data_IF_086300267510
#
_entry.id   IF_086300267510
#
_cell.length_a   1.000
_cell.length_b   1.000
_cell.length_c   1.000
_cell.angle_alpha   90.00
_cell.angle_beta   90.00
_cell.angle_gamma   90.00
#
_symmetry.space_group_name_H-M   'P 1'
#
loop_
_entity.id
_entity.type
_entity.pdbx_description
1 polymer ?
#
# COMPACT_ATOMS: atom_id res chain seq x y z
N UNK A 1 1.35 -9.52 5.75
CA UNK A 1 2.42 -9.88 5.13
C UNK A 1 3.70 -8.70 5.23
N UNK A 2 4.74 -8.44 5.69
CA UNK A 2 5.65 -7.73 5.90
C UNK A 2 7.03 -7.92 5.12
N UNK A 3 7.96 -7.27 4.51
CA UNK A 3 9.35 -7.22 4.31
C UNK A 3 10.33 -7.43 5.69
N UNK A 4 9.81 -6.54 7.15
CA UNK A 4 10.58 -6.14 7.95
C UNK A 4 10.63 -7.57 8.80
N UNK A 5 11.55 -8.22 8.87
CA UNK A 5 11.65 -9.72 10.43
C UNK A 5 10.98 -9.16 11.65
N UNK A 6 11.77 -7.69 11.89
CA UNK A 6 11.50 -7.02 13.15
C UNK A 6 9.91 -6.31 13.49
N UNK A 7 9.00 -6.03 12.42
CA UNK A 7 7.61 -5.62 11.65
C UNK A 7 6.78 -7.02 12.38
N UNK A 8 7.33 -8.06 11.65
CA UNK A 8 6.44 -9.70 11.87
C UNK A 8 6.89 -10.00 13.19
N UNK A 9 8.17 -10.12 13.89
CA UNK A 9 8.14 -10.10 15.12
C UNK A 9 7.04 -9.42 16.19
N UNK A 10 7.39 -8.29 15.82
CA UNK A 10 6.34 -7.21 16.89
C UNK A 10 4.70 -7.81 16.68
N UNK A 11 4.33 -7.82 15.78
CA UNK A 11 3.35 -8.30 15.25
C UNK A 11 2.89 -9.20 15.11
N UNK A 12 3.38 -10.42 15.76
CA UNK A 12 3.05 -11.70 16.02
C UNK A 12 2.75 -11.64 17.63
N UNK A 13 3.86 -11.10 18.63
CA UNK A 13 3.40 -11.06 19.49
C UNK A 13 2.18 -9.98 20.28
N UNK A 14 2.13 -8.92 18.98
CA UNK A 14 0.51 -8.36 19.59
C UNK A 14 -0.49 -9.38 18.94
N UNK A 15 -0.65 -9.98 17.95
CA UNK A 15 -1.35 -10.76 17.73
C UNK A 15 -1.85 -12.29 18.62
N UNK A 16 -0.98 -12.79 19.53
CA UNK A 16 -0.79 -14.05 20.18
C UNK A 16 -2.09 -14.38 20.84
N UNK A 17 -2.53 -15.07 20.42
CA UNK A 17 -4.12 -16.07 20.94
C UNK A 17 -5.29 -15.33 19.90
N UNK A 18 -4.74 -14.74 18.63
CA UNK A 18 -6.04 -14.66 17.96
C UNK A 18 -5.34 -15.11 16.35
N UNK A 19 -6.71 -15.50 15.61
CA UNK A 19 -6.54 -16.21 14.29
C UNK A 19 -6.02 -15.73 13.19
N UNK A 20 -4.79 -15.29 13.58
CA UNK A 20 -3.83 -14.21 12.33
C UNK A 20 -2.47 -14.79 12.39
N UNK A 21 -2.38 -14.74 10.71
CA UNK A 21 -0.79 -15.11 10.41
C UNK A 21 0.35 -14.23 9.82
N UNK A 22 1.18 -13.97 10.50
CA UNK A 22 1.93 -12.68 9.97
C UNK A 22 3.26 -13.64 9.31
N UNK A 23 3.48 -13.61 7.47
CA UNK A 23 4.11 -13.79 6.91
C UNK A 23 5.19 -12.98 6.48
N UNK A 24 6.18 -13.20 6.46
CA UNK A 24 7.70 -12.43 6.12
C UNK A 24 7.84 -13.28 4.80
N UNK A 25 7.37 -12.10 3.75
CA UNK A 25 7.60 -12.96 2.44
C UNK A 25 7.24 -11.31 1.66
N UNK A 26 7.78 -11.63 0.25
CA UNK A 26 7.47 -10.64 -1.13
C UNK A 26 5.97 -10.84 -1.04
N UNK A 27 5.42 -10.12 -1.57
CA UNK A 27 4.04 -9.96 -2.11
C UNK A 27 3.92 -10.37 -3.18
N UNK A 28 4.46 -10.33 -4.05
CA UNK A 28 4.43 -10.88 -5.05
C UNK A 28 4.47 -12.22 -5.66
N UNK A 29 5.02 -12.75 -4.17
CA UNK A 29 4.85 -14.88 -4.38
C UNK A 29 4.21 -15.19 -3.97
N UNK A 30 2.86 -14.09 -3.17
CA UNK A 30 1.72 -14.72 -2.81
C UNK A 30 0.39 -15.84 -3.56
N UNK A 31 0.28 -16.82 -3.32
CA UNK A 31 -0.34 -17.18 -3.75
C UNK A 31 -1.85 -17.92 -3.65
N UNK A 32 -2.52 -17.16 -2.67
CA UNK A 32 -3.71 -17.68 -2.19
C UNK A 32 -4.69 -16.85 -2.66
N UNK A 33 -6.30 -17.33 -1.41
CA UNK A 33 -7.32 -16.63 -2.45
C UNK A 33 -8.29 -15.89 -0.68
N UNK A 34 -7.64 -14.80 -0.57
CA UNK A 34 -8.74 -14.05 0.00
C UNK A 34 -10.05 -13.47 -0.35
N UNK A 35 -11.19 -13.73 0.51
CA UNK A 35 -12.52 -12.75 0.81
C UNK A 35 -12.14 -11.50 0.47
N UNK A 36 -11.22 -10.86 1.37
CA UNK A 36 -10.79 -9.38 1.27
C UNK A 36 -9.39 -9.35 1.33
N UNK A 37 -8.90 -7.94 1.17
CA UNK A 37 -7.55 -7.75 0.72
C UNK A 37 -7.19 -6.23 1.42
N UNK A 38 -6.54 -5.62 2.03
CA UNK A 38 -6.08 -4.29 2.52
C UNK A 38 -4.27 -3.89 2.14
N UNK A 39 -4.44 -2.73 1.65
CA UNK A 39 -3.00 -2.62 1.44
C UNK A 39 -2.77 -1.12 1.83
N UNK A 40 -1.94 -0.53 2.99
CA UNK A 40 -1.98 0.58 3.27
C UNK A 40 -0.54 1.12 3.28
N UNK A 41 -0.16 1.92 2.96
CA UNK A 41 1.43 2.59 3.23
C UNK A 41 2.61 1.88 2.81
N UNK A 42 2.10 0.89 1.58
CA UNK A 42 3.30 0.26 0.46
C UNK A 42 3.04 0.31 -0.84
N UNK A 43 2.12 0.98 -1.41
CA UNK A 43 2.12 1.03 -3.17
C UNK A 43 2.86 2.43 -3.51
N UNK A 44 3.21 3.39 -2.46
CA UNK A 44 4.01 4.55 -2.63
C UNK A 44 5.45 4.18 -3.02
N UNK A 45 6.03 2.35 -2.65
CA UNK A 45 7.25 2.20 -2.79
C UNK A 45 7.40 0.57 -3.76
N UNK A 46 6.15 0.66 -4.63
CA UNK A 46 6.04 -0.37 -5.60
C UNK A 46 6.80 0.38 -6.92
N UNK A 47 6.19 1.82 -6.94
CA UNK A 47 7.10 2.72 -8.40
C UNK A 47 6.06 2.31 -9.42
N UNK A 48 6.09 3.63 -10.39
CA UNK A 48 5.05 3.06 -11.41
C UNK A 48 5.36 2.07 -12.56
N UNK A 49 6.45 1.50 -12.32
CA UNK A 49 6.89 0.54 -13.51
C UNK A 49 6.30 -0.62 -12.79
N UNK A 50 5.80 -0.66 -11.88
CA UNK A 50 5.23 -2.26 -11.02
C UNK A 50 4.00 -2.38 -10.94
N UNK A 51 3.14 -1.30 -10.94
CA UNK A 51 1.87 -0.72 -10.60
C UNK A 51 0.69 -2.23 -11.37
N UNK A 52 1.07 -2.20 -12.79
CA UNK A 52 0.46 -3.33 -13.07
C UNK A 52 0.34 -4.71 -12.28
N UNK A 53 1.66 -5.03 -12.60
CA UNK A 53 1.75 -6.58 -11.39
C UNK A 53 1.71 -5.95 -10.06
N UNK A 54 1.50 -5.55 -9.29
CA UNK A 54 0.73 -4.47 -7.98
C UNK A 54 -0.37 -5.43 -8.04
N UNK A 55 -1.35 -4.89 -9.12
CA UNK A 55 -2.68 -5.07 -9.28
C UNK A 55 -3.09 -6.28 -9.82
N UNK A 56 -1.86 -6.96 -10.43
CA UNK A 56 -2.21 -8.44 -11.15
C UNK A 56 -2.21 -9.21 -9.84
N UNK A 57 -1.19 -8.57 -9.11
CA UNK A 57 -1.12 -9.88 -7.78
C UNK A 57 -2.31 -9.77 -6.83
N UNK A 58 -2.75 -8.76 -6.54
CA UNK A 58 -4.19 -8.45 -5.92
C UNK A 58 -5.14 -8.93 -6.62
N UNK A 59 -5.56 -9.25 -7.83
CA UNK A 59 -6.68 -9.34 -8.43
C UNK A 59 -6.43 -11.60 -8.19
N UNK A 60 -4.85 -11.98 -8.41
CA UNK A 60 -4.79 -12.82 -8.48
C UNK A 60 -4.95 -13.98 -6.89
N UNK A 61 -5.01 -13.09 -5.94
CA UNK A 61 -5.42 -13.43 -4.69
C UNK A 61 -6.86 -13.03 -3.89
N UNK A 62 -7.34 -12.52 -4.66
CA UNK A 62 -8.70 -12.45 -4.51
C UNK A 62 -9.71 -12.93 -5.20
N UNK A 63 -11.07 -13.32 -4.29
CA UNK A 63 -12.29 -14.62 -4.95
C UNK A 63 -12.78 -13.21 -5.72
N UNK A 64 -13.88 -13.61 -6.45
CA UNK A 64 -14.40 -13.48 -7.33
C UNK A 64 -15.33 -12.23 -6.60
N UNK A 65 -15.98 -12.55 -5.71
CA UNK A 65 -16.61 -11.26 -5.09
C UNK A 65 -16.10 -11.08 -3.96
N UNK A 66 -14.64 -10.72 -3.86
CA UNK A 66 -14.14 -9.83 -2.90
C UNK A 66 -13.85 -8.64 -3.05
N UNK A 67 -13.53 -7.94 -2.05
CA UNK A 67 -13.42 -6.68 -1.67
C UNK A 67 -12.10 -6.23 -1.49
N UNK A 68 -11.23 -5.12 -2.31
CA UNK A 68 -9.97 -4.81 -2.18
C UNK A 68 -9.78 -3.37 -1.89
N UNK A 69 -9.37 -2.55 -0.43
CA UNK A 69 -8.49 -1.85 -0.15
C UNK A 69 -7.48 -1.29 -0.30
N UNK A 70 -7.11 -0.07 -1.27
CA UNK A 70 -5.87 0.24 -1.55
C UNK A 70 -5.63 1.67 -0.59
N UNK A 71 -5.09 1.69 0.44
CA UNK A 71 -4.75 3.07 1.15
C UNK A 71 -3.36 3.70 0.78
N UNK A 72 -3.05 4.81 -0.13
CA UNK A 72 -1.80 5.44 -0.30
C UNK A 72 -2.52 7.16 -0.76
N UNK A 73 -1.14 7.44 0.02
CA UNK A 73 -0.35 8.68 0.12
C UNK A 73 -0.53 9.61 -1.89
N UNK A 74 -1.40 10.26 -2.72
CA UNK A 74 -0.95 10.44 -3.34
C UNK A 74 -0.38 12.05 -4.02
N UNK A 75 -0.55 11.60 -5.40
CA UNK A 75 0.06 13.01 -6.22
C UNK A 75 -1.10 13.50 -7.06
N UNK A 76 -1.48 14.88 -7.10
CA UNK A 76 -2.42 15.42 -7.89
C UNK A 76 -1.81 15.15 -9.57
N UNK A 77 -0.66 14.88 -9.64
CA UNK A 77 0.20 14.93 -10.85
C UNK A 77 0.20 14.33 -11.62
N UNK A 78 0.55 13.59 -12.72
CA UNK A 78 1.30 12.09 -13.27
C UNK A 78 3.04 12.65 -14.22
N UNK A 79 3.57 12.72 -13.00
CA UNK A 79 4.77 13.32 -12.65
C UNK A 79 5.59 12.01 -11.70
N UNK A 80 7.25 11.80 -12.05
CA UNK A 80 7.59 10.78 -11.56
C UNK A 80 8.26 11.88 -10.36
N UNK A 81 7.18 12.43 -9.30
CA UNK A 81 7.49 13.52 -8.41
C UNK A 81 8.37 12.65 -7.22
N UNK A 82 9.29 12.61 -7.15
CA UNK A 82 10.60 12.28 -5.72
C UNK A 82 10.69 13.43 -5.25
N UNK A 83 10.40 13.85 -4.02
CA UNK A 83 11.25 14.83 -3.22
C UNK A 83 12.85 14.73 -3.07
N UNK A 84 13.81 15.43 -3.77
CA UNK A 84 15.21 14.93 -3.33
C UNK A 84 15.65 14.79 -1.95
N UNK A 85 15.03 15.47 -1.11
CA UNK A 85 15.68 15.29 0.47
C UNK A 85 14.76 14.03 0.77
N UNK A 86 13.37 14.00 0.62
CA UNK A 86 12.37 12.80 0.44
C UNK A 86 13.45 11.43 0.56
N UNK A 87 13.88 11.25 -0.36
CA UNK A 87 14.26 10.71 -1.18
C UNK A 87 15.52 9.88 -0.45
N UNK A 88 16.45 11.35 -0.42
CA UNK A 88 17.80 10.78 0.03
C UNK A 88 17.76 10.49 1.73
N UNK A 89 16.71 10.91 2.55
CA UNK A 89 17.09 10.74 3.66
C UNK A 89 15.84 10.27 4.73
N UNK A 90 14.54 9.69 4.04
CA UNK A 90 13.63 9.06 4.73
C UNK A 90 12.65 7.95 3.92
N UNK A 91 12.48 8.13 2.49
CA UNK A 91 12.28 7.29 1.76
C UNK A 91 13.11 7.29 0.06
N UNK A 92 13.92 6.34 0.23
CA UNK A 92 14.51 6.38 -1.47
C UNK A 92 14.00 5.24 -1.99
N UNK A 93 13.31 4.56 -2.13
CA UNK A 93 12.07 4.18 -2.96
C UNK A 93 11.07 4.64 -3.21
N UNK A 94 10.57 5.74 -2.88
CA UNK A 94 9.29 6.47 -2.54
C UNK A 94 8.96 7.35 -3.90
N UNK A 95 7.98 6.62 -4.62
CA UNK A 95 7.05 7.63 -5.27
C UNK A 95 5.60 7.45 -5.34
N UNK A 96 4.94 8.72 -5.68
CA UNK A 96 3.73 8.83 -5.58
C UNK A 96 2.89 9.02 -6.41
N UNK A 97 2.23 7.84 -6.09
CA UNK A 97 1.24 7.68 -7.48
C UNK A 97 0.35 8.62 -7.72
N UNK A 98 -0.43 8.71 -9.32
CA UNK A 98 -1.25 9.60 -9.55
C UNK A 98 -2.60 8.96 -9.64
N UNK A 99 -3.59 9.68 -9.65
CA UNK A 99 -5.10 9.41 -9.98
C UNK A 99 -4.70 7.94 -10.93
N UNK A 100 -4.35 9.33 -11.96
CA UNK A 100 -4.45 8.52 -13.57
C UNK A 100 -4.03 6.94 -13.83
N UNK A 101 -2.35 7.37 -12.81
CA UNK A 101 -1.53 5.89 -12.92
C UNK A 101 -1.59 5.14 -12.11
N UNK A 102 -2.76 4.93 -11.28
CA UNK A 102 -3.37 3.96 -10.47
C UNK A 102 -4.75 3.38 -11.38
N UNK A 103 -5.20 4.48 -11.81
CA UNK A 103 -6.17 4.26 -12.74
C UNK A 103 -6.36 2.91 -13.69
N UNK A 104 -5.12 4.06 -14.66
CA UNK A 104 -4.48 2.97 -15.55
C UNK A 104 -4.25 1.53 -15.32
N UNK A 105 -3.23 1.40 -14.40
CA UNK A 105 -2.94 -0.11 -13.60
C UNK A 105 -4.31 -1.03 -12.89
N UNK A 106 -5.11 -0.47 -12.63
CA UNK A 106 -6.29 -1.48 -11.86
C UNK A 106 -7.54 -1.75 -13.18
N UNK A 107 -7.60 -0.83 -14.29
CA UNK A 107 -8.25 -0.91 -15.44
C UNK A 107 -8.20 -2.65 -15.74
N UNK A 108 -9.66 -3.25 -16.05
CA UNK A 108 -9.79 -4.29 -16.08
C UNK A 108 -9.94 -5.30 -15.45
N UNK A 109 -8.88 -5.02 -14.28
CA UNK A 109 -8.93 -5.56 -13.25
C UNK A 109 -10.12 -5.86 -11.90
N UNK A 110 -10.04 -4.33 -11.99
CA UNK A 110 -11.49 -4.16 -10.33
C UNK A 110 -12.68 -3.48 -10.99
N UNK A 111 -13.35 -3.02 -10.50
CA UNK A 111 -14.28 -1.91 -10.51
C UNK A 111 -14.28 -1.17 -9.42
N UNK A 112 -13.79 0.17 -9.77
CA UNK A 112 -13.69 1.61 -8.93
C UNK A 112 -15.11 1.83 -8.18
N UNK A 113 -15.40 1.05 -7.24
CA UNK A 113 -15.98 0.91 -6.06
C UNK A 113 -16.43 2.46 -5.52
N UNK A 114 -15.77 2.67 -5.52
CA UNK A 114 -14.89 4.68 -4.13
C UNK A 114 -14.03 5.15 -4.17
N UNK A 115 -13.56 6.33 -4.05
CA UNK A 115 -12.18 7.48 -4.09
C UNK A 115 -12.78 8.31 -3.16
N UNK A 116 -12.27 8.11 -2.03
CA UNK A 116 -12.19 8.56 -0.68
C UNK A 116 -10.87 9.59 -0.43
N UNK A 117 -10.70 10.82 -0.61
CA UNK A 117 -9.72 11.82 0.06
C UNK A 117 -9.56 12.19 1.06
N UNK A 118 -9.04 11.79 2.00
CA UNK A 118 -8.83 13.01 3.15
C UNK A 118 -7.42 13.20 3.41
N UNK A 119 -6.74 13.70 2.78
CA UNK A 119 -5.33 13.82 2.70
C UNK A 119 -5.22 14.81 3.56
N UNK A 120 -6.04 16.13 3.69
CA UNK A 120 -6.18 17.26 5.33
C UNK A 120 -6.01 16.86 6.08
N UNK A 121 -6.24 15.62 6.78
CA UNK A 121 -5.90 14.68 8.05
C UNK A 121 -5.16 14.24 7.93
N UNK A 122 -3.61 14.30 7.01
CA UNK A 122 -2.63 13.26 7.15
C UNK A 122 -1.46 14.71 7.68
N UNK A 123 -2.13 16.22 7.46
CA UNK A 123 -1.42 17.33 8.54
C UNK A 123 -1.29 16.97 9.93
N UNK A 124 -2.61 17.00 10.50
CA UNK A 124 -2.97 16.90 11.67
C UNK A 124 -1.85 15.27 12.31
N UNK A 125 -2.44 14.33 11.17
CA UNK A 125 -1.37 13.11 11.91
C UNK A 125 0.11 13.27 11.87
N UNK A 126 0.57 14.38 10.83
CA UNK A 126 2.13 14.64 11.01
C UNK A 126 2.63 15.44 12.12
N UNK A 127 1.73 16.82 12.41
CA UNK A 127 2.24 17.39 13.23
C UNK A 127 1.40 16.63 15.03
N UNK A 128 0.72 15.86 15.00
CA UNK A 128 0.60 15.12 16.36
C UNK A 128 2.37 13.91 16.45
N UNK A 129 2.50 13.62 15.43
CA UNK A 129 3.88 12.84 15.46
C UNK A 129 5.09 13.84 15.87
N UNK A 130 5.32 14.70 15.48
CA UNK A 130 6.16 15.91 15.72
C UNK A 130 5.84 16.32 16.65
N UNK A 131 4.88 16.90 17.44
CA UNK A 131 4.92 16.75 19.53
C UNK A 131 4.99 15.83 20.18
N UNK A 132 5.45 14.47 19.55
CA UNK A 132 5.52 13.22 20.11
C UNK A 132 6.63 12.62 19.75
N UNK A 133 7.78 13.65 19.38
CA UNK A 133 9.15 13.13 18.41
C UNK A 133 10.08 13.35 19.66
#
# INVERSE_FOLDING_TARGET
MTISVEQQKLAQERCKGLDVNIILEDYRDLNEQFDRIVSVGMFEHVGPKNYATYFDVARRNIKEDGLFLLHTIGSNHNKVNVDSWISKYIFPNGCLPSIQKTAEAMENKFVMEDWHNFGADYDKTLMAWYERF
#
